data_IF_251631738434
#
_entry.id   IF_251631738434
#
_cell.length_a   1.000
_cell.length_b   1.000
_cell.length_c   1.000
_cell.angle_alpha   90.00
_cell.angle_beta   90.00
_cell.angle_gamma   90.00
#
_symmetry.space_group_name_H-M   'P 1'
#
loop_
_entity.id
_entity.type
_entity.pdbx_description
1 polymer ?
#
# COMPACT_ATOMS: atom_id res chain seq x y z
N UNK A 1 -10.89 -5.47 6.95
CA UNK A 1 -10.12 -5.54 5.55
C UNK A 1 -9.74 -3.72 5.01
N UNK A 2 -9.44 -3.25 4.23
CA UNK A 2 -9.93 -1.97 3.28
C UNK A 2 -10.80 -1.47 2.48
N UNK A 3 -11.48 -1.25 2.73
CA UNK A 3 -12.71 -0.74 1.61
C UNK A 3 -12.52 0.51 1.43
N UNK A 4 -12.58 0.92 0.18
CA UNK A 4 -12.85 2.27 -0.34
C UNK A 4 -13.98 3.28 -0.41
N UNK A 5 -13.82 4.37 0.58
CA UNK A 5 -15.06 4.91 0.96
C UNK A 5 -15.28 6.39 -0.24
N UNK A 6 -14.06 6.61 -0.46
CA UNK A 6 -14.15 7.54 -1.55
C UNK A 6 -12.60 8.06 -2.09
N UNK A 7 -12.30 8.67 -3.07
CA UNK A 7 -11.08 9.58 -3.53
C UNK A 7 -11.39 10.91 -3.32
N UNK A 8 -10.47 11.43 -2.38
CA UNK A 8 -9.99 13.08 -3.21
C UNK A 8 -9.07 12.80 -4.18
N UNK A 9 -9.48 13.74 -5.05
CA UNK A 9 -8.93 14.60 -6.32
C UNK A 9 -7.68 15.31 -5.53
N UNK A 10 -6.30 15.35 -6.05
CA UNK A 10 -5.01 16.27 -5.94
C UNK A 10 -4.59 16.49 -7.30
N UNK A 11 -4.69 17.85 -7.00
CA UNK A 11 -3.57 18.63 -8.69
C UNK A 11 -2.49 18.22 -8.27
N UNK A 12 -2.00 17.87 -7.14
CA UNK A 12 -0.29 17.55 -6.96
C UNK A 12 -0.02 16.37 -5.99
N UNK A 13 1.09 15.48 -6.58
CA UNK A 13 1.38 14.36 -6.05
C UNK A 13 2.08 14.98 -4.98
N UNK A 14 1.36 13.61 -3.62
CA UNK A 14 1.48 14.42 -2.34
C UNK A 14 2.77 13.52 -1.72
N UNK A 15 3.51 14.15 -0.68
CA UNK A 15 5.11 13.35 -0.34
C UNK A 15 4.72 12.07 0.05
N UNK A 16 5.56 11.37 -0.67
CA UNK A 16 5.44 9.86 -0.16
C UNK A 16 7.10 9.42 -0.30
N UNK A 17 7.74 8.72 1.09
CA UNK A 17 8.22 7.88 1.04
C UNK A 17 8.64 6.63 1.07
N UNK A 18 8.98 5.55 0.42
CA UNK A 18 9.00 4.46 0.66
C UNK A 18 10.56 3.87 0.71
N UNK A 19 10.78 3.23 1.99
CA UNK A 19 12.10 2.80 1.82
C UNK A 19 12.43 0.76 2.46
N UNK A 20 13.50 0.36 1.76
CA UNK A 20 13.63 -0.96 2.55
C UNK A 20 14.65 -0.87 3.12
N UNK A 21 15.08 -1.48 4.04
CA UNK A 21 16.08 -1.52 5.02
C UNK A 21 16.71 -3.45 5.03
N UNK A 22 17.65 -3.59 4.08
CA UNK A 22 17.87 -5.24 3.30
C UNK A 22 18.41 -5.89 4.84
N UNK A 23 19.11 -5.73 5.77
CA UNK A 23 19.63 -6.27 7.34
C UNK A 23 18.41 -6.06 8.35
N UNK A 24 17.38 -5.84 7.90
CA UNK A 24 15.61 -5.72 8.81
C UNK A 24 14.52 -6.53 8.24
N UNK A 25 15.11 -6.46 6.80
CA UNK A 25 14.03 -6.67 5.88
C UNK A 25 12.22 -6.01 6.25
N UNK A 26 12.45 -4.99 6.73
CA UNK A 26 11.67 -3.89 6.50
C UNK A 26 11.31 -3.12 5.34
N UNK A 27 9.73 -3.51 4.69
CA UNK A 27 9.46 -2.54 3.77
C UNK A 27 8.73 -1.42 3.93
N UNK A 28 8.45 -0.27 4.30
CA UNK A 28 7.87 1.02 4.64
C UNK A 28 7.41 1.57 3.81
N UNK A 29 6.02 2.18 3.08
CA UNK A 29 5.69 3.40 2.68
C UNK A 29 4.68 4.39 3.58
N UNK A 30 5.63 5.13 3.73
CA UNK A 30 5.08 6.45 4.61
C UNK A 30 5.17 7.52 3.95
N UNK A 31 3.33 8.17 4.12
CA UNK A 31 3.12 9.45 3.15
C UNK A 31 3.17 10.34 4.14
N UNK A 32 2.39 12.05 3.74
CA UNK A 32 2.25 12.99 4.42
C UNK A 32 1.49 13.21 5.41
N UNK A 33 0.46 12.01 5.54
CA UNK A 33 -0.43 11.84 6.18
C UNK A 33 -0.52 11.09 7.63
N UNK A 34 0.66 10.62 8.01
CA UNK A 34 0.86 10.16 9.16
C UNK A 34 1.64 10.84 10.30
N UNK A 35 0.64 10.85 10.99
CA UNK A 35 0.94 11.66 12.70
C UNK A 35 0.09 11.08 13.63
N UNK A 36 0.62 11.89 14.50
CA UNK A 36 0.06 10.77 16.34
C UNK A 36 -1.09 10.16 16.05
N UNK A 37 -2.01 10.85 15.87
CA UNK A 37 -3.85 10.59 16.08
C UNK A 37 -3.95 9.39 14.75
N UNK A 38 -2.67 9.45 13.72
CA UNK A 38 -3.10 7.63 13.29
C UNK A 38 -3.58 6.61 13.73
N UNK A 39 -4.28 5.98 13.59
CA UNK A 39 -5.20 4.23 14.53
C UNK A 39 -4.67 2.92 13.47
N UNK A 40 -3.77 2.53 14.20
CA UNK A 40 -3.16 1.29 13.23
C UNK A 40 -3.82 0.14 13.50
N UNK A 41 -3.82 -0.70 12.24
CA UNK A 41 -4.64 -1.36 11.95
C UNK A 41 -3.79 -2.93 12.05
N UNK A 42 -3.72 -3.98 12.76
CA UNK A 42 -3.06 -4.93 12.28
C UNK A 42 -3.40 -6.03 11.52
N UNK A 43 -2.33 -6.60 10.47
CA UNK A 43 -2.34 -7.23 9.55
C UNK A 43 -1.24 -8.25 10.11
N UNK A 44 -1.81 -9.62 9.56
CA UNK A 44 -0.89 -10.94 9.59
C UNK A 44 0.26 -10.90 8.89
N UNK A 45 1.14 -11.67 9.55
CA UNK A 45 3.08 -11.61 9.03
C UNK A 45 3.68 -10.48 9.41
N UNK A 46 3.16 -9.63 10.22
CA UNK A 46 3.98 -8.46 11.32
C UNK A 46 3.78 -7.41 10.20
N UNK A 47 2.84 -7.24 9.87
CA UNK A 47 2.46 -6.32 8.81
C UNK A 47 1.56 -5.05 9.81
N UNK A 48 1.92 -3.87 9.16
CA UNK A 48 0.63 -2.69 9.97
C UNK A 48 0.42 -1.81 9.14
N UNK A 49 -0.96 -0.93 9.10
CA UNK A 49 -1.16 -0.19 8.38
C UNK A 49 -1.45 0.88 9.53
N UNK A 50 -1.01 2.15 9.14
CA UNK A 50 -1.79 3.34 9.87
C UNK A 50 -2.54 4.51 8.88
N UNK A 51 -3.57 4.26 9.43
CA UNK A 51 -4.72 5.67 8.40
C UNK A 51 -4.95 6.92 9.75
N UNK A 52 -4.72 7.65 9.06
CA UNK A 52 -5.51 9.50 9.36
C UNK A 52 -6.85 8.74 10.10
N UNK A 53 -7.24 10.39 10.70
CA UNK A 53 -8.52 10.13 10.86
C UNK A 53 -10.06 10.33 10.22
N UNK A 54 -9.52 10.44 8.63
CA UNK A 54 -10.46 10.54 7.45
C UNK A 54 -10.52 9.36 6.76
N UNK A 55 -9.34 8.13 6.92
CA UNK A 55 -8.65 6.81 6.59
C UNK A 55 -7.97 6.86 5.04
N UNK A 56 -7.33 8.23 5.45
CA UNK A 56 -6.24 7.86 4.17
C UNK A 56 -5.00 7.21 4.81
N UNK A 57 -3.88 7.11 3.98
CA UNK A 57 -3.10 6.22 4.43
C UNK A 57 -2.16 7.05 5.20
N UNK A 58 -1.24 6.58 6.40
CA UNK A 58 -0.51 7.61 6.75
C UNK A 58 1.15 6.76 6.68
N UNK A 59 0.84 5.26 7.24
CA UNK A 59 2.09 4.71 7.35
C UNK A 59 1.75 2.69 6.42
N UNK A 60 2.46 2.32 5.57
CA UNK A 60 2.23 0.81 5.75
C UNK A 60 3.75 -0.16 6.10
N UNK A 61 3.98 -0.42 7.13
CA UNK A 61 5.04 -1.17 7.88
C UNK A 61 4.80 -2.39 7.14
N UNK A 62 5.70 -3.37 6.66
CA UNK A 62 6.19 -4.63 6.81
C UNK A 62 7.54 -5.53 7.07
N UNK A 63 6.79 -5.97 8.61
CA UNK A 63 8.37 -6.44 8.19
C UNK A 63 8.80 -8.24 8.42
N UNK A 64 10.16 -8.60 7.79
CA UNK A 64 10.04 -9.74 7.24
C UNK A 64 9.06 -10.64 6.54
N UNK A 65 8.48 -9.53 5.29
CA UNK A 65 7.30 -10.63 5.09
C UNK A 65 7.81 -11.72 4.44
N UNK A 66 7.13 -12.57 3.85
CA UNK A 66 7.47 -13.62 2.45
C UNK A 66 7.56 -12.75 1.15
N UNK A 67 8.38 -12.93 0.56
CA UNK A 67 8.97 -12.23 -0.45
C UNK A 67 8.79 -12.94 -2.07
N UNK A 68 8.42 -12.66 -2.66
CA UNK A 68 8.26 -12.86 -4.56
C UNK A 68 8.98 -11.80 -5.26
N UNK A 69 9.66 -12.86 -6.22
CA UNK A 69 10.88 -12.07 -7.29
C UNK A 69 10.43 -12.46 -8.51
N UNK A 70 9.15 -13.41 -9.22
CA UNK A 70 8.38 -12.97 -10.12
C UNK A 70 7.25 -12.15 -10.28
N UNK A 71 7.27 -11.16 -11.31
CA UNK A 71 5.86 -10.68 -11.50
C UNK A 71 5.39 -11.05 -11.55
N UNK A 72 4.29 -10.97 -10.63
CA UNK A 72 2.48 -11.25 -10.84
C UNK A 72 2.02 -10.34 -12.05
N UNK A 73 2.06 -10.83 -13.51
CA UNK A 73 1.64 -10.00 -14.40
C UNK A 73 0.05 -9.47 -13.81
N UNK A 74 -0.57 -8.02 -13.23
CA UNK A 74 -1.52 -7.43 -13.32
C UNK A 74 -1.98 -6.59 -14.76
N UNK A 75 -2.94 -6.88 -14.64
CA UNK A 75 -3.67 -5.90 -15.82
C UNK A 75 -4.62 -5.17 -14.67
N UNK A 76 -4.21 -3.93 -14.25
CA UNK A 76 -5.19 -2.50 -14.57
C UNK A 76 -5.97 -2.22 -15.20
N UNK A 77 -7.29 -2.37 -15.13
CA UNK A 77 -8.42 -2.26 -15.90
C UNK A 77 -8.57 0.12 -15.90
N UNK A 78 -8.83 0.47 -14.91
CA UNK A 78 -8.64 1.67 -14.77
C UNK A 78 -7.77 2.55 -14.38
N UNK A 79 -6.93 3.59 -14.62
CA UNK A 79 -6.81 4.54 -13.12
C UNK A 79 -7.07 5.79 -13.48
N UNK A 80 -6.75 6.05 -11.87
CA UNK A 80 -7.25 7.61 -11.80
C UNK A 80 -6.21 8.38 -10.78
N UNK A 81 -6.09 9.53 -10.59
CA UNK A 81 -5.17 10.38 -9.57
C UNK A 81 -6.09 10.44 -8.66
N UNK A 82 -5.22 10.15 -7.35
CA UNK A 82 -5.80 11.04 -6.15
C UNK A 82 -5.41 10.16 -4.64
N UNK A 83 -6.27 10.98 -3.73
CA UNK A 83 -6.10 9.76 -2.20
C UNK A 83 -7.18 8.47 -2.16
N UNK A 84 -6.94 8.00 -2.26
CA UNK A 84 -7.91 7.08 -1.84
C UNK A 84 -8.03 7.37 -0.11
N UNK A 85 -9.48 6.85 0.58
CA UNK A 85 -10.07 6.77 2.17
C UNK A 85 -10.35 6.12 2.19
N UNK A 86 -10.10 4.96 3.27
CA UNK A 86 -10.24 3.50 3.50
C UNK A 86 -11.52 3.80 4.82
N UNK A 87 -12.70 2.32 4.66
CA UNK A 87 -12.74 1.99 6.06
C UNK A 87 -12.38 0.79 6.28
N UNK A 88 -12.57 0.90 7.49
CA UNK A 88 -11.73 -0.58 8.46
C UNK A 88 -13.24 -1.89 8.36
N UNK A 89 -13.15 -3.38 7.74
CA UNK A 89 -13.87 -3.85 8.42
C UNK A 89 -13.34 -4.85 9.03
N UNK A 90 -14.25 -5.75 9.52
CA UNK A 90 -13.69 -6.85 10.58
C UNK A 90 -13.28 -7.75 9.85
N UNK A 91 -12.60 -8.13 8.85
CA UNK A 91 -11.69 -8.71 8.03
C UNK A 91 -10.52 -8.94 7.82
N UNK A 92 -10.04 -9.48 8.00
CA UNK A 92 -8.06 -9.77 8.27
C UNK A 92 -7.68 -9.89 7.08
N UNK A 93 -6.63 -9.36 6.43
CA UNK A 93 -5.78 -9.67 5.31
C UNK A 93 -5.43 -10.92 5.67
N UNK A 94 -5.27 -11.76 4.93
CA UNK A 94 -4.88 -13.24 4.98
C UNK A 94 -4.07 -13.72 4.14
N UNK A 95 -2.41 -14.08 4.52
CA UNK A 95 -1.32 -14.21 3.65
C UNK A 95 -0.55 -12.97 3.00
N UNK A 96 -0.50 -11.93 3.37
CA UNK A 96 0.26 -10.89 2.90
C UNK A 96 1.85 -11.26 2.17
N UNK A 97 2.41 -10.86 1.03
CA UNK A 97 3.56 -10.74 0.93
C UNK A 97 4.29 -9.60 -0.03
N UNK A 98 5.05 -9.91 -0.08
CA UNK A 98 5.93 -8.56 -0.82
C UNK A 98 6.48 -9.06 -2.23
N UNK A 99 6.25 -8.48 -3.37
CA UNK A 99 6.64 -8.42 -4.44
C UNK A 99 7.91 -7.32 -4.69
N UNK A 100 9.23 -7.86 -4.89
CA UNK A 100 10.81 -6.96 -4.96
C UNK A 100 10.90 -7.32 -6.81
N UNK A 101 11.25 -5.73 -6.86
CA UNK A 101 12.06 -5.80 -8.61
C UNK A 101 12.76 -4.77 -8.81
N UNK A 102 13.27 -4.42 -9.78
CA UNK A 102 14.14 -3.69 -10.34
C UNK A 102 13.26 -1.78 -9.91
N UNK A 103 13.86 -1.06 -8.88
CA UNK A 103 13.17 0.16 -9.07
C UNK A 103 11.88 0.31 -8.14
N UNK A 104 11.74 -0.82 -7.15
CA UNK A 104 10.42 -0.80 -6.36
C UNK A 104 9.82 -1.82 -5.53
N UNK A 105 8.98 -1.70 -4.73
CA UNK A 105 8.30 -3.24 -4.67
C UNK A 105 6.42 -2.84 -4.58
N UNK A 106 6.28 -4.01 -4.25
CA UNK A 106 4.19 -4.07 -4.09
C UNK A 106 4.47 -4.63 -2.68
N UNK A 107 3.99 -3.91 -1.90
CA UNK A 107 2.90 -4.55 -0.67
C UNK A 107 1.49 -5.18 -1.09
N UNK A 108 1.55 -6.64 -1.09
CA UNK A 108 0.17 -7.56 -1.48
C UNK A 108 -0.38 -7.90 -0.19
N UNK A 109 -1.22 -7.56 -0.08
CA UNK A 109 -2.69 -7.90 0.93
C UNK A 109 -3.49 -8.74 0.91
N UNK A 110 -3.34 -9.18 -0.04
CA UNK A 110 -4.43 -10.48 -1.10
C UNK A 110 -3.96 -10.54 -2.18
N UNK A 111 -4.12 -12.29 -2.81
CA UNK A 111 -3.43 -12.52 -4.05
C UNK A 111 -4.88 -12.35 -4.75
N UNK A 112 -4.45 -11.14 -6.12
CA UNK A 112 -5.66 -10.92 -7.14
C UNK A 112 -4.96 -11.21 -8.48
N UNK A 113 -5.76 -11.90 -9.38
CA UNK A 113 -5.65 -11.83 -10.60
C UNK A 113 -6.00 -10.81 -11.72
N UNK A 114 -6.87 -9.83 -11.29
CA UNK A 114 -7.01 -8.54 -11.98
C UNK A 114 -7.41 -7.14 -10.81
N UNK A 115 -6.81 -6.33 -11.30
CA UNK A 115 -7.41 -5.18 -10.57
C UNK A 115 -7.95 -4.40 -11.41
N UNK A 116 -9.31 -3.86 -11.03
CA UNK A 116 -10.25 -3.24 -11.48
C UNK A 116 -9.81 -1.85 -11.49
N UNK A 117 -9.22 -1.13 -10.43
CA UNK A 117 -8.47 0.26 -10.18
C UNK A 117 -7.63 0.71 -9.66
N UNK A 118 -6.09 1.04 -10.24
CA UNK A 118 -5.42 2.03 -9.93
C UNK A 118 -5.52 3.19 -9.76
N UNK A 119 -5.10 3.53 -8.24
CA UNK A 119 -5.07 4.99 -7.48
C UNK A 119 -3.80 5.33 -7.60
N UNK A 120 -3.51 6.27 -8.93
CA UNK A 120 -2.02 7.01 -8.44
C UNK A 120 -2.35 8.26 -7.40
N UNK A 121 -1.43 8.45 -6.60
CA UNK A 121 -0.90 9.11 -5.25
C UNK A 121 0.60 9.16 -5.07
N UNK A 122 0.77 10.23 -5.95
CA UNK A 122 2.59 11.22 -5.93
C UNK A 122 3.28 9.45 -6.58
N UNK A 123 4.39 8.95 -5.40
CA UNK A 123 5.16 7.82 -6.11
C UNK A 123 4.69 6.93 -6.09
N UNK A 124 3.36 6.44 -5.30
CA UNK A 124 2.86 5.11 -4.98
C UNK A 124 1.39 5.09 -5.87
N UNK A 125 0.88 3.45 -5.89
CA UNK A 125 -0.25 2.94 -6.88
C UNK A 125 -1.22 2.29 -5.81
N UNK A 126 -2.27 2.61 -5.19
CA UNK A 126 -3.31 1.77 -4.67
C UNK A 126 -3.76 0.68 -5.44
N UNK A 127 -3.89 -0.26 -5.29
CA UNK A 127 -4.60 -1.35 -6.31
C UNK A 127 -5.56 -1.99 -5.42
N UNK A 128 -6.90 -1.39 -6.11
CA UNK A 128 -8.05 -2.00 -6.15
C UNK A 128 -9.27 -3.09 -6.18
N UNK A 129 -9.52 -3.70 -5.92
CA UNK A 129 -10.62 -4.71 -6.49
C UNK A 129 -11.85 -5.28 -5.98
N UNK A 130 -12.82 -4.83 -6.04
CA UNK A 130 -14.15 -5.55 -5.14
C UNK A 130 -14.66 -4.37 -4.46
N UNK A 131 -13.70 -2.67 -4.97
CA UNK A 131 -14.07 -1.92 -4.04
C UNK A 131 -12.44 -2.29 -2.33
N UNK A 132 -11.67 -3.08 -2.32
CA UNK A 132 -11.00 -3.55 -1.89
C UNK A 132 -9.80 -3.18 -2.22
N UNK A 133 -8.62 -2.64 -1.28
CA UNK A 133 -7.29 -2.29 -0.98
C UNK A 133 -6.72 -3.82 -1.42
N UNK A 134 -6.02 -4.25 -2.22
CA UNK A 134 -5.17 -5.65 -2.96
C UNK A 134 -3.99 -5.30 -2.34
N UNK A 135 -3.22 -4.08 -2.65
CA UNK A 135 -1.87 -4.05 -2.67
C UNK A 135 -1.47 -2.13 -2.91
N UNK A 136 -0.22 -2.35 -2.75
CA UNK A 136 0.20 -1.00 -3.04
C UNK A 136 1.55 -0.65 -3.34
N UNK A 137 1.48 -0.50 -4.58
CA UNK A 137 2.97 -0.37 -5.17
C UNK A 137 3.35 1.06 -5.07
N UNK A 138 4.92 0.95 -4.47
CA UNK A 138 5.96 2.18 -4.65
C UNK A 138 6.82 1.94 -5.49
N UNK A 139 6.96 3.25 -5.97
CA UNK A 139 8.20 3.20 -6.90
C UNK A 139 9.31 4.38 -6.39
N UNK A 140 10.48 3.74 -7.16
CA UNK A 140 11.61 4.64 -6.33
C UNK A 140 11.74 4.46 -4.82
N UNK A 141 11.73 3.34 -4.24
CA UNK A 141 12.54 3.28 -2.65
C UNK A 141 14.33 3.73 -2.83
N UNK A 142 14.01 4.23 -1.84
CA UNK A 142 15.45 5.06 -0.99
C UNK A 142 15.71 3.15 0.07
N UNK A 143 17.31 2.78 -0.31
CA UNK A 143 17.62 1.81 0.46
C UNK A 143 18.72 2.45 1.23
N UNK A 144 18.51 1.62 2.76
CA UNK A 144 19.11 2.55 3.73
C UNK A 144 19.72 0.68 4.00
N UNK A 145 21.23 1.01 4.24
CA UNK A 145 22.21 -0.06 4.54
C UNK A 145 22.31 -0.42 6.02
#
# INVERSE_FOLDING_TARGET
MLNIKNVKQSDAGFYTESTYTPSVQTYNILTEHMSGDCIPIQIECGGCIWLDTEGALGEIEFIYPKTVQSPLLHNVGRNIMGTPHFEVTDSIYESPFVQVFEGGFVIWLKEVTHIELGISDGEIIYFISNDELCGILATKTVINE
#
